data_IF_682242042223
#
_entry.id   IF_682242042223
#
_cell.length_a   1.000
_cell.length_b   1.000
_cell.length_c   1.000
_cell.angle_alpha   90.00
_cell.angle_beta   90.00
_cell.angle_gamma   90.00
#
_symmetry.space_group_name_H-M   'P 1'
#
loop_
_entity.id
_entity.type
_entity.pdbx_description
1 polymer ?
#
# COMPACT_ATOMS: atom_id res chain seq x y z
N UNK A 1 21.17 3.06 -19.42
CA UNK A 1 19.85 2.81 -18.68
C UNK A 1 19.74 2.97 -17.46
N UNK A 2 19.17 3.58 -16.49
CA UNK A 2 18.56 3.99 -15.00
C UNK A 2 18.09 2.43 -14.64
N UNK A 3 18.90 1.89 -13.75
CA UNK A 3 18.06 0.44 -13.19
C UNK A 3 17.07 1.19 -12.08
N UNK A 4 16.26 1.32 -12.31
CA UNK A 4 14.98 1.60 -11.55
C UNK A 4 14.22 0.46 -11.11
N UNK A 5 14.85 -0.42 -10.32
CA UNK A 5 14.88 -1.50 -9.40
C UNK A 5 13.71 -1.14 -8.08
N UNK A 6 12.83 -1.70 -7.82
CA UNK A 6 11.64 -1.33 -6.76
C UNK A 6 11.22 -2.44 -6.22
N UNK A 7 11.55 -2.40 -4.67
CA UNK A 7 10.70 -3.34 -3.88
C UNK A 7 9.53 -3.07 -3.60
N UNK A 8 8.97 -4.01 -3.46
CA UNK A 8 7.37 -4.19 -2.86
C UNK A 8 7.52 -5.08 -2.00
N UNK A 9 6.86 -4.67 -0.66
CA UNK A 9 6.64 -5.41 0.90
C UNK A 9 5.66 -5.11 1.58
N UNK A 10 4.52 -6.08 1.73
CA UNK A 10 2.60 -5.83 2.29
C UNK A 10 3.38 -6.36 3.63
N UNK A 11 2.97 -6.11 4.66
CA UNK A 11 2.65 -6.19 5.82
C UNK A 11 1.14 -6.19 6.33
N UNK A 12 1.14 -7.47 6.90
CA UNK A 12 -0.07 -7.95 7.43
C UNK A 12 0.43 -8.12 8.88
N UNK A 13 -0.88 -6.87 9.69
CA UNK A 13 -0.85 -7.06 10.80
C UNK A 13 -2.57 -7.26 11.42
N UNK A 14 -2.52 -7.36 12.68
CA UNK A 14 -4.09 -8.37 13.11
C UNK A 14 -5.23 -7.07 12.45
N UNK A 15 -4.95 -6.15 12.53
CA UNK A 15 -6.11 -5.26 12.42
C UNK A 15 -5.82 -3.93 11.13
N UNK A 16 -4.65 -4.10 10.86
CA UNK A 16 -3.71 -3.35 9.77
C UNK A 16 -2.96 -3.43 8.78
N UNK A 17 -3.16 -3.32 7.08
CA UNK A 17 -2.59 -3.48 6.31
C UNK A 17 -1.54 -2.51 5.47
N UNK A 18 -0.49 -2.59 5.32
CA UNK A 18 0.48 -1.80 4.62
C UNK A 18 1.27 -2.03 3.53
N UNK A 19 1.83 -1.45 2.61
CA UNK A 19 2.18 -1.31 1.18
C UNK A 19 3.55 -0.89 1.87
N UNK A 20 4.89 -1.31 1.37
CA UNK A 20 5.43 -0.60 1.39
C UNK A 20 6.84 -0.42 0.20
N UNK A 21 6.83 0.32 -0.74
CA UNK A 21 7.58 -0.01 -1.70
C UNK A 21 8.98 1.08 -1.60
N UNK A 22 10.18 0.53 -1.79
CA UNK A 22 11.30 1.12 -1.66
C UNK A 22 12.13 1.21 -2.92
N UNK A 23 13.04 2.15 -3.34
CA UNK A 23 13.57 1.98 -4.40
C UNK A 23 14.72 0.76 -3.89
N UNK A 24 16.08 0.70 -5.52
CA UNK A 24 17.26 0.49 -5.40
C UNK A 24 18.36 0.62 -4.69
N UNK A 25 18.00 1.76 -3.91
CA UNK A 25 18.63 3.07 -2.64
C UNK A 25 18.74 2.44 -1.38
N UNK A 26 17.17 1.84 -1.28
CA UNK A 26 16.46 1.94 0.15
C UNK A 26 15.78 3.16 0.26
N UNK A 27 15.71 3.73 -0.60
CA UNK A 27 14.68 5.18 -0.14
C UNK A 27 13.37 4.69 -0.44
N UNK A 28 12.24 5.19 0.84
CA UNK A 28 10.83 5.04 0.57
C UNK A 28 10.49 5.94 -0.72
N UNK A 29 9.99 4.71 -1.81
CA UNK A 29 9.17 5.78 -2.98
C UNK A 29 7.74 5.64 -2.66
N UNK A 30 6.75 4.35 -1.74
CA UNK A 30 5.86 4.59 -1.44
C UNK A 30 5.47 4.09 0.03
N UNK A 31 4.76 4.46 0.92
CA UNK A 31 4.50 4.22 2.41
C UNK A 31 3.04 4.50 2.57
N UNK A 32 2.19 3.58 2.32
CA UNK A 32 0.66 3.57 2.76
C UNK A 32 0.10 2.03 3.72
N UNK A 33 -0.98 2.50 4.45
CA UNK A 33 -1.67 1.69 5.41
C UNK A 33 -2.83 1.82 5.32
N UNK A 34 -3.53 1.04 5.87
CA UNK A 34 -5.00 1.09 6.03
C UNK A 34 -5.75 0.14 6.96
N UNK A 35 -6.58 0.35 7.84
CA UNK A 35 -7.26 0.09 8.71
C UNK A 35 -8.08 -1.20 8.30
N UNK A 36 -8.41 -2.37 9.39
CA UNK A 36 -8.81 -3.41 8.98
C UNK A 36 -10.63 -2.65 9.00
N UNK A 37 -10.93 -2.02 9.49
CA UNK A 37 -12.67 -1.22 9.31
C UNK A 37 -12.90 -0.17 8.45
N UNK A 38 -11.49 0.09 7.97
CA UNK A 38 -11.71 0.93 6.17
C UNK A 38 -11.72 -0.12 5.08
N UNK A 39 -11.22 -1.00 5.26
CA UNK A 39 -11.37 -2.56 4.34
C UNK A 39 -12.83 -2.61 4.61
N UNK A 40 -13.31 -3.34 5.62
CA UNK A 40 -14.64 -3.71 5.75
C UNK A 40 -15.32 -2.70 5.53
N UNK A 41 -15.57 -1.45 5.95
CA UNK A 41 -16.87 -0.79 4.84
C UNK A 41 -16.47 -1.19 3.59
N UNK A 42 -18.34 -1.33 3.74
CA UNK A 42 -18.41 -2.96 2.57
C UNK A 42 -17.64 -2.45 1.42
N UNK A 43 -17.43 -3.53 0.92
CA UNK A 43 -17.24 -3.59 -0.87
C UNK A 43 -18.64 -3.29 -1.36
N UNK A 44 -19.21 -2.42 -1.42
CA UNK A 44 -20.15 -2.13 -2.16
C UNK A 44 -19.54 -1.26 -3.41
N UNK A 45 -19.00 -2.16 -4.11
CA UNK A 45 -18.44 -1.43 -5.74
C UNK A 45 -16.96 -1.85 -5.66
N UNK A 46 -16.26 -2.06 -5.75
CA UNK A 46 -14.58 -2.24 -6.21
C UNK A 46 -13.38 -1.09 -5.77
N UNK A 47 -14.08 -0.41 -4.89
CA UNK A 47 -13.17 0.69 -4.55
C UNK A 47 -12.13 0.81 -3.46
N UNK A 48 -11.83 -0.45 -2.71
CA UNK A 48 -11.13 -0.89 -1.78
C UNK A 48 -9.63 -0.83 -2.19
N UNK A 49 -9.33 -0.98 -3.44
CA UNK A 49 -7.91 -0.62 -4.04
C UNK A 49 -7.85 0.84 -4.34
N UNK A 50 -8.66 1.60 -4.73
CA UNK A 50 -8.82 2.71 -4.75
C UNK A 50 -8.40 3.87 -3.50
N UNK A 51 -8.79 3.24 -2.39
CA UNK A 51 -8.23 3.83 -1.00
C UNK A 51 -6.93 3.84 -0.65
N UNK A 52 -6.32 2.56 -1.46
CA UNK A 52 -4.56 2.39 -1.14
C UNK A 52 -4.01 3.03 -2.40
N UNK A 53 -4.56 3.58 -3.53
CA UNK A 53 -3.97 4.45 -4.77
C UNK A 53 -4.35 5.58 -4.96
N UNK A 54 -5.28 6.29 -3.94
CA UNK A 54 -5.73 7.82 -4.30
C UNK A 54 -4.54 8.45 -2.87
N UNK A 55 -4.32 9.53 -2.75
CA UNK A 55 -3.58 10.62 -2.15
C UNK A 55 -4.78 11.26 -1.53
N UNK A 56 -4.93 10.88 -0.39
CA UNK A 56 -5.49 12.29 0.45
C UNK A 56 -4.81 13.32 0.67
#
# INVERSE_FOLDING_TARGET
>A
MSDYSYFCGIDLAKNHFSIHVIDSKGKVALHKSVTRSKLLTPMIGMNSIICILTPT
#
